data_IF_250169568153
#
_entry.id   IF_250169568153
#
_cell.length_a   1.000
_cell.length_b   1.000
_cell.length_c   1.000
_cell.angle_alpha   90.00
_cell.angle_beta   90.00
_cell.angle_gamma   90.00
#
_symmetry.space_group_name_H-M   'P 1'
#
loop_
_entity.id
_entity.type
_entity.pdbx_description
1 polymer ?
#
# COMPACT_ATOMS: atom_id res chain seq x y z
N UNK A 1 30.96 11.72 -1.25
CA UNK A 1 29.94 10.61 -0.22
C UNK A 1 28.89 11.60 -0.47
N UNK A 2 27.69 11.12 -1.66
CA UNK A 2 25.86 11.52 -1.82
C UNK A 2 25.38 11.65 -0.91
N UNK A 3 24.82 12.68 -0.54
CA UNK A 3 23.48 12.85 0.01
C UNK A 3 22.04 11.71 -0.10
N UNK A 4 21.61 12.17 1.49
CA UNK A 4 20.20 11.83 1.36
C UNK A 4 19.67 12.64 2.37
N UNK A 5 18.50 13.39 1.90
CA UNK A 5 18.19 15.24 1.83
C UNK A 5 16.80 14.55 3.18
N UNK A 6 17.39 15.03 4.41
CA UNK A 6 16.53 15.35 5.93
C UNK A 6 15.51 15.16 5.62
N UNK A 7 14.52 14.41 5.54
CA UNK A 7 12.97 15.26 5.77
C UNK A 7 12.48 16.04 6.83
N UNK A 8 12.17 17.21 6.53
CA UNK A 8 11.76 17.64 8.25
C UNK A 8 10.46 16.96 8.75
N UNK A 9 10.70 17.16 10.05
CA UNK A 9 9.69 16.92 11.27
C UNK A 9 8.56 17.41 11.11
N UNK A 10 7.39 16.99 11.29
CA UNK A 10 6.32 17.74 10.75
C UNK A 10 5.87 18.38 12.19
N UNK A 11 5.66 19.44 12.32
CA UNK A 11 5.14 20.70 13.43
C UNK A 11 3.92 20.06 13.67
N UNK A 12 4.12 19.37 15.47
CA UNK A 12 2.83 19.02 16.23
C UNK A 12 1.65 20.30 16.39
N UNK A 13 0.57 20.45 16.03
CA UNK A 13 -0.09 21.31 16.39
C UNK A 13 -0.34 20.64 17.85
N UNK A 14 -0.59 21.80 19.16
CA UNK A 14 -0.73 21.56 20.41
C UNK A 14 -1.77 20.93 20.93
N UNK A 15 -1.65 20.39 22.18
CA UNK A 15 -2.77 20.44 22.98
C UNK A 15 -3.64 21.39 23.33
N UNK A 16 -4.84 21.12 22.41
CA UNK A 16 -6.27 22.02 22.66
C UNK A 16 -7.10 20.54 23.13
N UNK A 17 -7.69 21.42 24.53
CA UNK A 17 -8.36 20.60 25.14
C UNK A 17 -9.80 20.41 24.25
N UNK A 18 -9.85 18.98 24.19
CA UNK A 18 -10.79 17.93 23.29
C UNK A 18 -11.70 18.19 24.67
N UNK A 19 -13.17 19.05 24.84
CA UNK A 19 -14.34 19.31 25.12
C UNK A 19 -15.02 18.31 24.50
N UNK A 20 -15.31 16.99 25.09
CA UNK A 20 -16.78 16.05 24.65
C UNK A 20 -18.13 16.81 24.67
N UNK A 21 -18.68 17.06 23.64
CA UNK A 21 -19.83 17.70 23.66
C UNK A 21 -21.33 16.19 23.38
N UNK A 22 -20.24 15.20 23.01
CA UNK A 22 -21.14 14.03 22.59
C UNK A 22 -21.41 13.84 23.70
N UNK A 23 -22.43 12.89 24.66
CA UNK A 23 -22.12 11.74 24.97
C UNK A 23 -22.14 10.34 24.41
N UNK A 24 -21.23 9.12 25.26
CA UNK A 24 -21.21 8.24 24.45
C UNK A 24 -22.22 7.60 23.73
N UNK A 25 -22.42 7.58 22.74
CA UNK A 25 -23.49 6.42 22.09
C UNK A 25 -23.61 4.99 22.31
N UNK A 26 -25.05 4.40 22.85
CA UNK A 26 -24.90 3.17 23.69
C UNK A 26 -24.22 1.87 22.54
N UNK A 27 -23.31 1.18 23.20
CA UNK A 27 -22.34 0.48 22.19
C UNK A 27 -23.64 -0.29 21.43
N UNK A 28 -23.57 -0.07 20.12
CA UNK A 28 -24.58 -0.41 19.45
C UNK A 28 -24.24 -2.31 18.93
N UNK A 29 -24.86 -2.99 18.45
CA UNK A 29 -24.73 -4.10 18.32
C UNK A 29 -23.19 -4.39 17.52
N UNK A 30 -22.38 -5.28 17.96
CA UNK A 30 -21.09 -5.00 17.23
C UNK A 30 -21.48 -5.81 15.73
N UNK A 31 -21.13 -4.42 14.48
CA UNK A 31 -21.04 -5.18 12.88
C UNK A 31 -20.42 -6.09 13.04
N UNK A 32 -20.71 -7.16 12.36
CA UNK A 32 -19.55 -8.30 11.57
C UNK A 32 -18.85 -8.14 11.02
N UNK A 33 -17.75 -7.60 11.46
CA UNK A 33 -16.50 -7.62 9.76
C UNK A 33 -16.48 -8.75 9.35
N UNK A 34 -15.86 -8.20 7.93
CA UNK A 34 -16.07 -9.64 7.25
C UNK A 34 -14.80 -10.39 8.22
N UNK A 35 -14.60 -11.68 8.23
CA UNK A 35 -13.50 -12.71 8.40
C UNK A 35 -12.98 -12.77 7.14
N UNK A 36 -11.94 -11.99 7.38
CA UNK A 36 -10.24 -12.22 6.80
C UNK A 36 -10.13 -11.33 5.84
N UNK A 37 -9.53 -10.61 5.73
CA UNK A 37 -9.08 -9.78 4.71
C UNK A 37 -7.62 -10.58 4.36
N UNK A 38 -7.68 -11.41 3.25
CA UNK A 38 -6.60 -12.22 2.99
C UNK A 38 -5.80 -11.34 1.97
N UNK A 39 -4.40 -10.96 2.67
CA UNK A 39 -3.63 -10.72 1.57
C UNK A 39 -2.62 -12.34 0.87
N UNK A 40 -2.70 -11.98 -0.49
CA UNK A 40 -2.17 -13.25 -0.70
C UNK A 40 -0.75 -12.91 -1.44
N UNK A 41 0.08 -13.68 -1.75
CA UNK A 41 1.31 -13.34 -2.15
C UNK A 41 1.58 -14.14 -3.68
N UNK A 42 1.84 -13.17 -4.39
CA UNK A 42 1.68 -12.95 -5.98
C UNK A 42 3.36 -12.74 -6.58
N UNK A 43 3.48 -13.36 -7.31
CA UNK A 43 4.81 -13.31 -7.85
C UNK A 43 4.59 -12.44 -9.46
N UNK A 44 4.86 -11.61 -9.67
CA UNK A 44 4.60 -10.70 -10.89
C UNK A 44 6.59 -10.23 -11.89
N UNK A 45 6.39 -10.68 -12.98
CA UNK A 45 7.43 -10.80 -13.32
C UNK A 45 7.20 -9.16 -14.16
N UNK A 46 8.81 -8.32 -14.57
CA UNK A 46 8.62 -6.87 -15.07
C UNK A 46 9.64 -7.02 -16.68
N UNK A 47 8.91 -6.39 -17.31
CA UNK A 47 9.62 -6.55 -18.73
C UNK A 47 9.45 -5.19 -19.13
N UNK A 48 10.22 -4.19 -18.92
CA UNK A 48 9.40 -3.00 -19.58
C UNK A 48 8.61 -2.28 -18.44
N UNK A 49 7.73 -1.61 -18.98
CA UNK A 49 6.35 -1.01 -18.74
C UNK A 49 5.54 -2.11 -17.95
N UNK A 50 5.81 -3.30 -18.34
CA UNK A 50 4.90 -4.27 -18.60
C UNK A 50 5.25 -5.28 -17.41
N UNK A 51 4.32 -5.51 -16.82
CA UNK A 51 3.99 -6.57 -15.57
C UNK A 51 3.13 -8.39 -15.95
N UNK A 52 3.79 -9.29 -15.98
CA UNK A 52 3.41 -10.63 -16.57
C UNK A 52 3.17 -10.83 -14.92
N UNK A 53 2.10 -12.07 -14.78
CA UNK A 53 1.53 -13.70 -13.62
C UNK A 53 2.74 -14.28 -14.14
N UNK A 54 3.09 -14.24 -15.66
CA UNK A 54 3.39 -15.98 -15.83
C UNK A 54 5.13 -15.61 -16.37
N UNK A 55 6.17 -16.35 -16.12
CA UNK A 55 7.27 -16.44 -16.21
C UNK A 55 7.36 -16.87 -17.98
N UNK A 56 6.78 -17.48 -18.59
CA UNK A 56 6.94 -17.87 -20.04
C UNK A 56 6.45 -16.94 -20.68
N UNK A 57 5.22 -15.84 -20.17
CA UNK A 57 4.91 -14.76 -21.10
C UNK A 57 6.29 -13.78 -21.25
N UNK A 58 6.60 -13.62 -20.13
CA UNK A 58 7.91 -12.23 -19.40
C UNK A 58 8.90 -12.54 -20.65
N UNK A 59 9.36 -14.10 -20.39
CA UNK A 59 10.20 -14.39 -21.09
C UNK A 59 10.16 -14.38 -23.01
N UNK A 60 9.10 -14.75 -23.18
CA UNK A 60 8.63 -14.45 -25.02
C UNK A 60 8.84 -12.57 -24.92
N UNK A 61 8.35 -11.92 -24.09
CA UNK A 61 8.27 -10.93 -24.26
C UNK A 61 10.43 -10.01 -24.16
N UNK A 62 10.69 -10.67 -23.33
CA UNK A 62 12.10 -10.34 -23.34
C UNK A 62 12.44 -10.55 -24.42
N UNK A 63 12.56 -11.84 -25.40
CA UNK A 63 13.18 -12.14 -26.43
C UNK A 63 12.76 -11.72 -27.78
N UNK A 64 11.08 -11.28 -27.90
CA UNK A 64 10.57 -10.09 -28.76
C UNK A 64 11.86 -8.49 -28.88
N UNK A 65 11.96 -8.13 -27.56
CA UNK A 65 12.55 -7.41 -27.85
C UNK A 65 14.07 -7.06 -27.90
N UNK A 66 14.39 -8.10 -27.38
CA UNK A 66 15.98 -8.52 -27.94
C UNK A 66 16.28 -9.03 -29.28
N UNK A 67 15.74 -9.26 -30.03
CA UNK A 67 15.27 -9.57 -31.60
C UNK A 67 15.22 -8.18 -32.35
N UNK A 68 14.86 -6.82 -31.49
CA UNK A 68 14.85 -5.72 -32.57
C UNK A 68 15.65 -5.04 -32.52
#
# INVERSE_FOLDING_TARGET
MSAVPTAAIPAQPGTGQWESEGGALKPGMPIPVPEAILAVTTVQYRVGPYSYSRLEDAMAQLERLSRK
#
